data_IF_458767143234
#
_entry.id   IF_458767143234
#
_cell.length_a   1.000
_cell.length_b   1.000
_cell.length_c   1.000
_cell.angle_alpha   90.00
_cell.angle_beta   90.00
_cell.angle_gamma   90.00
#
_symmetry.space_group_name_H-M   'P 1'
#
loop_
_entity.id
_entity.type
_entity.pdbx_description
1 polymer ?
#
# COMPACT_ATOMS: atom_id res chain seq x y z
N UNK A 1 -18.10 -20.90 12.09
CA UNK A 1 -17.61 -19.47 11.95
C UNK A 1 -18.68 -19.05 11.39
N UNK A 2 -19.24 -17.83 12.18
CA UNK A 2 -20.39 -16.97 11.87
C UNK A 2 -20.05 -16.46 10.14
N UNK A 3 -21.42 -16.52 9.18
CA UNK A 3 -21.33 -16.09 8.13
C UNK A 3 -20.43 -15.11 7.57
N UNK A 4 -20.79 -13.89 8.40
CA UNK A 4 -20.10 -12.05 8.26
C UNK A 4 -19.18 -12.59 8.44
N UNK A 5 -18.20 -13.34 9.92
CA UNK A 5 -16.19 -13.49 9.74
C UNK A 5 -16.17 -14.11 8.85
N UNK A 6 -16.74 -15.05 8.33
CA UNK A 6 -15.65 -15.53 7.03
C UNK A 6 -15.46 -14.45 5.45
N UNK A 7 -16.74 -13.65 5.53
CA UNK A 7 -16.98 -12.94 4.77
C UNK A 7 -16.06 -11.30 4.81
N UNK A 8 -16.04 -11.06 6.33
CA UNK A 8 -15.28 -10.31 5.98
C UNK A 8 -13.71 -10.86 6.44
N UNK A 9 -12.86 -12.00 6.39
CA UNK A 9 -11.84 -12.19 6.22
C UNK A 9 -11.88 -12.13 4.60
N UNK A 10 -12.35 -12.68 3.38
CA UNK A 10 -12.56 -12.55 2.38
C UNK A 10 -12.14 -10.98 1.79
N UNK A 11 -12.74 -10.01 2.44
CA UNK A 11 -12.39 -8.38 2.43
C UNK A 11 -10.99 -8.35 2.97
N UNK A 12 -10.80 -8.37 4.27
CA UNK A 12 -9.17 -8.44 4.94
C UNK A 12 -8.55 -8.77 3.85
N UNK A 13 -8.60 -9.80 3.29
CA UNK A 13 -7.15 -10.76 2.34
C UNK A 13 -7.28 -10.15 0.99
N UNK A 14 -7.90 -9.50 0.62
CA UNK A 14 -8.47 -8.89 -0.72
C UNK A 14 -6.69 -8.40 -1.56
N UNK A 15 -6.06 -8.94 -2.44
CA UNK A 15 -5.32 -8.14 -3.42
C UNK A 15 -5.04 -7.08 -3.43
N UNK A 16 -3.78 -6.40 -3.45
CA UNK A 16 -4.20 -4.74 -4.36
C UNK A 16 -4.77 -4.62 -5.34
N UNK A 17 -5.68 -3.67 -5.67
CA UNK A 17 -6.67 -3.21 -6.09
C UNK A 17 -7.38 -4.08 -7.04
N UNK A 18 -8.01 -5.29 -6.45
CA UNK A 18 -8.72 -6.59 -6.46
C UNK A 18 -9.99 -6.51 -5.44
N UNK A 19 -10.33 -5.78 -4.53
CA UNK A 19 -11.23 -5.52 -3.83
C UNK A 19 -12.90 -5.71 -4.24
N UNK A 20 -12.71 -5.00 -5.73
CA UNK A 20 -13.89 -4.91 -6.31
C UNK A 20 -14.21 -6.28 -6.80
N UNK A 21 -13.61 -6.79 -7.43
CA UNK A 21 -13.76 -8.66 -8.08
C UNK A 21 -14.44 -9.18 -6.78
N UNK A 22 -13.43 -9.25 -5.77
CA UNK A 22 -13.91 -10.38 -4.42
C UNK A 22 -15.11 -9.62 -3.98
N UNK A 23 -15.48 -8.28 -3.94
CA UNK A 23 -16.79 -8.09 -3.89
C UNK A 23 -18.01 -8.91 -4.34
N UNK A 24 -17.38 -8.39 -6.11
CA UNK A 24 -18.08 -9.38 -6.94
C UNK A 24 -18.25 -11.18 -6.97
N UNK A 25 -17.39 -11.50 -6.56
CA UNK A 25 -17.17 -12.74 -6.29
C UNK A 25 -18.23 -13.04 -4.92
N UNK A 26 -18.35 -12.84 -3.94
CA UNK A 26 -18.74 -13.00 -2.87
C UNK A 26 -20.59 -12.33 -2.91
N UNK A 27 -20.91 -11.76 -4.01
CA UNK A 27 -21.82 -11.13 -4.22
C UNK A 27 -22.49 -12.31 -4.87
N UNK A 28 -21.88 -13.03 -5.98
CA UNK A 28 -22.36 -14.05 -6.80
C UNK A 28 -22.45 -15.32 -6.29
N UNK A 29 -21.75 -15.46 -4.77
CA UNK A 29 -21.70 -17.13 -3.95
C UNK A 29 -23.18 -16.77 -3.33
N UNK A 30 -23.25 -15.55 -2.70
CA UNK A 30 -24.33 -15.48 -1.94
C UNK A 30 -26.06 -15.05 -2.33
N UNK A 31 -25.91 -14.74 -3.52
CA UNK A 31 -27.16 -14.49 -4.49
C UNK A 31 -27.98 -13.14 -3.54
N UNK A 32 -26.94 -12.64 -3.10
CA UNK A 32 -27.48 -10.82 -2.41
C UNK A 32 -26.67 -9.76 -2.52
N UNK A 33 -27.45 -9.16 -2.84
CA UNK A 33 -26.77 -7.84 -3.05
C UNK A 33 -26.85 -7.00 -1.26
N UNK A 34 -27.67 -7.52 -0.63
CA UNK A 34 -27.72 -6.64 0.80
C UNK A 34 -26.52 -6.84 1.69
N UNK A 35 -25.50 -7.76 1.17
CA UNK A 35 -24.34 -8.03 1.89
C UNK A 35 -23.24 -6.75 1.81
N UNK A 36 -23.40 -6.07 1.52
CA UNK A 36 -22.47 -4.58 1.17
C UNK A 36 -22.71 -4.01 2.68
N UNK A 37 -23.59 -4.18 3.39
CA UNK A 37 -24.38 -3.41 4.40
C UNK A 37 -23.85 -3.62 5.20
N UNK A 38 -23.56 -5.39 5.23
CA UNK A 38 -22.97 -6.14 6.64
C UNK A 38 -21.68 -6.15 7.15
N UNK A 39 -21.01 -5.69 5.59
CA UNK A 39 -19.75 -6.16 5.55
C UNK A 39 -19.08 -4.38 5.48
N UNK A 40 -20.08 -3.50 5.70
CA UNK A 40 -19.48 -2.15 5.69
C UNK A 40 -18.14 -1.93 6.98
N UNK A 41 -18.16 -1.96 8.05
CA UNK A 41 -16.87 -2.26 8.97
C UNK A 41 -15.56 -2.93 8.89
N UNK A 42 -15.80 -4.03 7.16
CA UNK A 42 -14.97 -4.88 6.94
C UNK A 42 -14.12 -4.47 5.65
N UNK A 43 -15.14 -3.09 4.91
CA UNK A 43 -14.50 -2.56 3.56
C UNK A 43 -13.94 -1.39 4.50
N UNK A 44 -14.29 -0.74 5.42
CA UNK A 44 -13.94 0.16 5.92
C UNK A 44 -12.57 0.04 6.66
N UNK A 45 -12.04 -1.15 7.43
CA UNK A 45 -11.03 -1.14 7.58
C UNK A 45 -9.78 -1.66 7.09
N UNK A 46 -10.35 -2.41 5.72
CA UNK A 46 -9.51 -2.66 4.66
C UNK A 46 -9.35 -1.65 3.85
N UNK A 47 -9.99 -0.26 3.80
CA UNK A 47 -9.35 0.99 2.90
C UNK A 47 -8.46 1.53 3.70
N UNK A 48 -8.78 1.82 5.31
CA UNK A 48 -8.03 2.41 5.86
C UNK A 48 -6.38 1.64 6.60
N UNK A 49 -6.51 0.42 6.05
CA UNK A 49 -5.22 -0.16 6.35
C UNK A 49 -4.69 -0.42 5.38
N UNK A 50 -5.33 -0.34 4.20
CA UNK A 50 -4.66 -0.42 2.47
C UNK A 50 -4.23 0.81 2.02
N UNK A 51 -4.09 1.60 2.75
CA UNK A 51 -4.70 3.45 2.30
C UNK A 51 -4.62 3.54 0.93
N UNK A 52 -5.77 2.70 1.14
CA UNK A 52 -6.99 3.49 -0.67
C UNK A 52 -6.72 4.62 -0.73
N UNK A 53 -6.51 4.76 -2.24
CA UNK A 53 -6.54 5.95 -3.16
C UNK A 53 -7.58 6.23 -3.88
N UNK A 54 -8.17 7.96 -3.59
CA UNK A 54 -9.05 7.96 -4.84
C UNK A 54 -8.98 9.12 -5.17
N UNK A 55 -9.84 9.93 -6.15
CA UNK A 55 -9.93 11.15 -6.50
C UNK A 55 -10.97 12.15 -6.20
N UNK A 56 -10.40 13.12 -6.22
CA UNK A 56 -11.76 13.70 -5.29
C UNK A 56 -12.58 14.68 -6.82
N UNK A 57 -14.22 14.77 -6.61
CA UNK A 57 -14.34 15.08 -7.53
C UNK A 57 -14.07 16.62 -8.38
N UNK A 58 -13.66 16.47 -9.86
CA UNK A 58 -12.85 18.02 -9.99
C UNK A 58 -11.72 17.57 -9.91
N UNK A 59 -10.79 17.14 -9.11
CA UNK A 59 -9.21 16.97 -8.62
C UNK A 59 -8.57 15.81 -9.78
N UNK A 60 -7.51 16.21 -9.92
CA UNK A 60 -6.24 15.54 -10.80
C UNK A 60 -5.59 14.51 -10.03
N UNK A 61 -5.64 14.68 -9.15
CA UNK A 61 -4.73 14.38 -7.58
C UNK A 61 -5.37 13.29 -6.86
N UNK A 62 -4.68 11.97 -6.58
CA UNK A 62 -5.73 11.09 -5.43
C UNK A 62 -4.90 11.33 -4.37
N UNK A 63 -6.07 11.35 -3.47
CA UNK A 63 -5.82 11.47 -1.74
C UNK A 63 -5.90 9.94 -1.16
N UNK A 64 -5.08 9.40 -0.01
CA UNK A 64 -5.27 8.29 0.91
C UNK A 64 -6.57 8.36 1.77
N UNK A 65 -7.24 7.48 1.77
CA UNK A 65 -7.71 7.18 2.98
C UNK A 65 -7.19 5.98 4.25
N UNK A 66 -7.18 6.73 5.08
CA UNK A 66 -6.85 5.65 6.23
C UNK A 66 -7.74 6.06 7.64
N UNK A 67 -7.06 5.58 9.13
CA UNK A 67 -7.40 5.96 10.46
C UNK A 67 -6.94 7.47 10.91
N UNK A 68 -5.68 7.94 10.12
CA UNK A 68 -5.10 8.86 10.93
C UNK A 68 -5.94 10.18 9.90
N UNK A 69 -6.33 10.01 9.26
CA UNK A 69 -7.31 11.40 8.41
C UNK A 69 -8.62 11.67 8.43
N UNK A 70 -8.99 10.52 9.42
CA UNK A 70 -10.49 10.19 9.27
C UNK A 70 -10.61 11.38 10.69
N UNK A 71 -12.33 11.88 9.87
CA UNK A 71 -13.01 12.90 10.79
C UNK A 71 -14.42 12.39 11.56
N UNK A 72 -14.38 11.13 11.30
CA UNK A 72 -15.82 10.14 11.86
C UNK A 72 -16.45 10.19 10.69
N UNK A 73 -17.57 9.36 11.28
CA UNK A 73 -19.01 9.39 10.17
C UNK A 73 -19.02 8.99 8.78
N UNK A 74 -17.58 8.33 8.30
CA UNK A 74 -16.81 7.93 6.92
C UNK A 74 -16.48 9.03 5.84
N UNK A 75 -16.18 9.83 7.41
CA UNK A 75 -15.22 11.03 6.85
C UNK A 75 -14.14 11.61 7.05
N UNK A 76 -13.35 11.83 5.65
CA UNK A 76 -12.06 12.03 5.97
C UNK A 76 -11.26 13.43 5.36
N UNK A 77 -10.37 13.76 5.02
CA UNK A 77 -9.62 15.25 4.99
C UNK A 77 -8.37 14.89 4.59
N UNK A 78 -7.92 15.77 3.71
CA UNK A 78 -6.59 15.63 2.88
C UNK A 78 -5.77 17.30 2.83
N UNK A 79 -4.44 17.22 3.95
CA UNK A 79 -3.87 18.67 3.94
C UNK A 79 -3.22 19.28 2.70
N UNK A 80 -3.20 18.74 1.75
CA UNK A 80 -2.29 19.13 0.15
C UNK A 80 -3.78 19.66 -0.57
N UNK A 81 -5.05 19.35 -0.13
CA UNK A 81 -5.57 19.74 -0.96
C UNK A 81 -6.93 20.67 -0.37
N UNK A 82 -6.41 20.63 0.94
CA UNK A 82 -7.00 21.81 2.59
C UNK A 82 -8.73 21.03 2.45
N UNK A 83 -8.97 20.07 2.19
CA UNK A 83 -10.10 19.67 1.83
C UNK A 83 -10.67 17.86 2.50
N UNK A 84 -12.16 18.50 3.00
CA UNK A 84 -12.65 17.10 3.09
C UNK A 84 -13.57 16.89 2.46
N UNK A 85 -13.54 14.86 2.46
CA UNK A 85 -14.83 14.62 1.67
C UNK A 85 -15.04 13.48 2.33
N UNK A 86 -16.49 12.89 1.99
CA UNK A 86 -17.14 11.75 2.35
C UNK A 86 -16.58 10.23 1.63
N UNK A 87 -16.36 9.58 2.39
CA UNK A 87 -15.73 8.69 1.52
C UNK A 87 -16.89 6.64 1.27
N UNK A 88 -17.09 6.49 0.51
CA UNK A 88 -17.82 5.15 0.42
C UNK A 88 -16.94 3.95 -0.04
N UNK A 89 -17.13 3.38 1.32
CA UNK A 89 -15.83 1.96 1.26
C UNK A 89 -16.40 0.80 0.44
N UNK A 90 -17.48 1.06 0.21
CA UNK A 90 -18.03 -0.67 -0.65
C UNK A 90 -17.72 -0.11 -2.22
N UNK A 91 -17.44 1.74 -2.48
CA UNK A 91 -17.26 1.96 -3.97
C UNK A 91 -16.12 2.36 -4.39
N UNK A 92 -15.41 2.79 -3.42
CA UNK A 92 -13.99 3.53 -3.31
C UNK A 92 -14.23 4.74 -4.09
N UNK A 93 -15.22 5.25 -3.79
CA UNK A 93 -15.47 7.00 -4.40
C UNK A 93 -15.60 8.09 -3.21
N UNK A 94 -15.28 8.92 -3.72
CA UNK A 94 -15.22 10.07 -2.71
C UNK A 94 -16.65 11.07 -3.01
N UNK A 95 -17.19 11.65 -2.41
CA UNK A 95 -18.27 13.05 -2.67
C UNK A 95 -18.38 14.06 -1.71
N UNK A 96 -18.79 14.73 -1.48
CA UNK A 96 -19.57 15.62 -0.54
C UNK A 96 -18.24 16.41 -0.06
N UNK A 97 -17.03 17.06 -1.51
CA UNK A 97 -15.80 17.59 -0.92
C UNK A 97 -15.96 19.37 0.04
N UNK A 98 -15.47 19.72 0.96
CA UNK A 98 -15.73 20.98 1.54
C UNK A 98 -14.31 21.45 1.66
N UNK A 99 -14.44 22.71 1.84
CA UNK A 99 -12.81 23.41 2.48
C UNK A 99 -12.56 22.93 4.10
N UNK A 100 -11.35 21.88 4.26
CA UNK A 100 -10.84 22.13 5.60
C UNK A 100 -9.58 22.52 5.53
N UNK A 101 -9.42 22.63 6.76
CA UNK A 101 -8.11 23.50 7.36
C UNK A 101 -8.14 22.69 8.93
N UNK A 102 -6.82 21.99 8.65
CA UNK A 102 -6.52 21.60 9.71
C UNK A 102 -6.06 22.34 11.05
N UNK A 103 -6.65 22.29 12.06
CA UNK A 103 -6.14 23.56 13.53
C UNK A 103 -5.25 22.01 14.10
N UNK A 104 -3.93 22.28 14.57
CA UNK A 104 -2.98 21.60 14.67
C UNK A 104 -2.01 22.20 15.70
N UNK A 105 -1.33 22.11 17.53
CA UNK A 105 -0.87 22.62 17.83
C UNK A 105 0.71 22.38 16.72
N UNK A 106 1.04 21.74 16.24
CA UNK A 106 1.95 21.38 15.55
C UNK A 106 1.81 21.12 13.70
N UNK A 107 0.45 22.05 13.76
CA UNK A 107 0.46 22.33 12.04
C UNK A 107 1.51 22.84 11.22
N UNK A 108 2.94 23.58 11.64
CA UNK A 108 3.91 23.96 11.14
C UNK A 108 4.89 23.04 10.84
N UNK A 109 5.20 21.85 11.37
CA UNK A 109 5.42 21.07 11.34
C UNK A 109 5.49 20.42 10.40
N UNK A 110 3.65 19.59 10.62
CA UNK A 110 3.08 18.62 9.55
C UNK A 110 3.16 19.11 8.34
N UNK A 111 3.12 20.41 7.97
CA UNK A 111 3.53 21.33 6.96
C UNK A 111 4.48 20.56 5.87
N UNK A 112 5.90 21.17 6.75
CA UNK A 112 7.04 21.30 6.37
C UNK A 112 7.25 19.55 6.12
N UNK A 113 7.00 18.66 7.07
CA UNK A 113 6.79 16.93 6.80
C UNK A 113 6.10 16.74 5.98
N UNK A 114 5.22 17.44 5.64
CA UNK A 114 4.66 16.74 3.85
C UNK A 114 4.93 17.63 2.98
N UNK A 115 5.51 18.59 2.94
CA UNK A 115 6.22 19.04 2.21
C UNK A 115 7.44 18.30 1.63
N UNK A 116 8.70 17.71 2.67
CA UNK A 116 9.57 17.23 2.55
C UNK A 116 9.15 15.80 1.81
N UNK A 117 7.99 15.13 2.50
CA UNK A 117 7.30 13.63 1.75
C UNK A 117 7.50 14.14 0.67
N UNK A 118 6.16 15.06 0.17
CA UNK A 118 6.18 15.12 -1.08
C UNK A 118 7.11 15.24 -2.10
N UNK A 119 8.26 15.88 -1.85
CA UNK A 119 9.36 16.22 -2.57
C UNK A 119 9.91 14.45 -2.56
N UNK A 120 10.28 13.83 -1.40
CA UNK A 120 11.14 12.54 -1.81
C UNK A 120 9.64 11.43 -2.34
N UNK A 121 8.76 11.75 -2.38
CA UNK A 121 7.85 10.57 -2.80
C UNK A 121 7.67 10.65 -4.16
N UNK A 122 7.86 12.75 -5.02
CA UNK A 122 7.90 12.38 -6.43
C UNK A 122 9.33 12.04 -7.02
N UNK A 123 10.05 11.86 -6.45
CA UNK A 123 11.45 11.41 -6.48
C UNK A 123 11.27 10.23 -6.89
N UNK A 124 10.64 9.51 -6.02
CA UNK A 124 11.20 7.43 -5.17
C UNK A 124 9.84 7.04 -5.89
N UNK A 125 9.07 7.62 -5.52
CA UNK A 125 7.55 6.37 -5.86
C UNK A 125 6.59 7.30 -7.18
N UNK A 126 6.44 6.46 -8.29
CA UNK A 126 5.77 7.33 -9.26
C UNK A 126 4.25 6.79 -9.09
N UNK A 127 3.05 7.46 -9.32
CA UNK A 127 1.89 6.96 -8.65
C UNK A 127 1.50 6.92 -7.30
N UNK A 128 1.77 7.61 -6.54
CA UNK A 128 1.40 7.76 -5.21
C UNK A 128 0.34 8.49 -4.68
N UNK A 129 0.36 8.20 -3.60
CA UNK A 129 -0.25 9.27 -2.34
C UNK A 129 0.10 9.14 -1.29
N UNK A 130 0.48 10.15 -0.51
CA UNK A 130 1.03 10.51 0.98
C UNK A 130 0.02 11.46 1.78
N UNK A 131 0.49 11.19 3.02
CA UNK A 131 0.62 12.57 3.81
C UNK A 131 0.66 12.56 5.34
N UNK A 132 0.80 13.91 5.67
CA UNK A 132 1.40 13.81 7.57
C UNK A 132 0.21 14.22 8.27
N UNK A 133 0.05 13.08 9.30
CA UNK A 133 -1.46 13.63 10.33
C UNK A 133 -1.14 13.29 11.22
N UNK A 134 -1.71 14.58 12.19
CA UNK A 134 -1.48 14.07 14.15
C UNK A 134 -1.99 13.06 14.26
N UNK A 135 -1.84 12.27 14.90
CA UNK A 135 -2.51 10.87 15.77
C UNK A 135 -3.47 11.55 16.60
N UNK A 136 -4.54 11.05 16.78
CA UNK A 136 -5.43 11.52 17.37
C UNK A 136 -5.44 10.69 19.13
N UNK A 137 -4.76 9.98 19.51
CA UNK A 137 -4.48 9.48 20.60
C UNK A 137 -3.03 10.02 21.29
N UNK A 138 -2.37 10.61 20.59
CA UNK A 138 -1.36 10.92 21.13
C UNK A 138 -0.65 12.47 20.35
N UNK A 139 -0.98 13.40 21.22
CA UNK A 139 -0.63 14.99 20.67
C UNK A 139 0.65 15.35 20.17
N UNK A 140 1.53 14.37 21.05
CA UNK A 140 2.82 14.68 20.18
C UNK A 140 3.60 13.77 19.35
N UNK A 141 2.62 13.36 18.65
CA UNK A 141 3.08 11.79 17.24
C UNK A 141 1.98 12.55 16.00
N UNK A 142 3.19 12.16 15.40
CA UNK A 142 2.58 12.42 13.79
C UNK A 142 3.10 10.96 12.94
N UNK A 143 2.00 10.93 12.24
CA UNK A 143 1.51 9.47 11.30
C UNK A 143 1.87 10.31 10.11
N UNK A 144 3.44 9.75 9.50
CA UNK A 144 3.75 9.76 7.95
C UNK A 144 3.26 8.98 6.61
N UNK A 145 2.66 8.84 5.58
CA UNK A 145 1.97 7.75 5.22
C UNK A 145 2.36 7.61 3.63
N UNK A 146 3.26 6.57 3.10
CA UNK A 146 2.72 6.93 1.76
C UNK A 146 2.20 5.48 0.95
N UNK A 147 1.32 5.55 0.66
CA UNK A 147 1.09 4.35 -0.57
C UNK A 147 1.06 4.37 -2.11
N UNK A 148 1.90 3.78 -2.93
CA UNK A 148 2.37 3.30 -4.32
C UNK A 148 1.78 2.22 -4.78
N UNK A 149 0.93 2.52 -5.55
CA UNK A 149 0.20 1.10 -6.01
C UNK A 149 0.67 1.53 -7.91
N UNK A 150 0.99 -0.21 -8.11
CA UNK A 150 1.37 -0.33 -9.78
C UNK A 150 0.62 -1.72 -9.88
N UNK A 151 -0.43 -1.26 -10.36
CA UNK A 151 -1.31 -2.01 -11.37
C UNK A 151 -1.41 -2.31 -12.35
N UNK A 152 -1.43 -3.68 -13.02
CA UNK A 152 -1.29 -4.33 -14.09
C UNK A 152 -2.31 -5.73 -14.43
N UNK A 153 -3.65 -5.45 -14.36
CA UNK A 153 -4.80 -6.21 -14.26
C UNK A 153 -4.19 -7.18 -15.84
N UNK A 154 -4.43 -6.16 -17.18
CA UNK A 154 -3.62 -7.16 -18.31
C UNK A 154 -2.71 -7.84 -18.52
N UNK A 155 -1.71 -7.68 -17.52
CA UNK A 155 -0.29 -8.67 -17.14
C UNK A 155 -0.66 -9.55 -16.13
N UNK A 156 -1.95 -10.17 -15.59
CA UNK A 156 -2.29 -10.22 -14.30
C UNK A 156 -1.40 -10.40 -13.23
N UNK A 157 -0.55 -9.13 -13.07
CA UNK A 157 -0.03 -8.78 -11.96
C UNK A 157 -0.75 -7.55 -11.39
N UNK A 158 -0.95 -6.98 -9.84
CA UNK A 158 -0.67 -6.05 -8.80
C UNK A 158 0.04 -6.20 -7.93
N UNK A 159 0.63 -5.08 -7.62
CA UNK A 159 1.76 -4.03 -6.62
C UNK A 159 0.92 -2.86 -5.97
N UNK A 160 1.71 -3.29 -4.22
CA UNK A 160 0.93 -1.88 -3.55
C UNK A 160 2.76 -1.98 -3.07
N UNK A 161 3.19 -0.95 -2.57
CA UNK A 161 3.87 -0.54 -1.15
C UNK A 161 3.20 0.49 -0.22
N UNK A 162 3.21 -0.04 1.01
CA UNK A 162 3.26 0.65 1.81
C UNK A 162 3.88 1.06 2.78
N UNK A 163 4.12 2.44 3.25
CA UNK A 163 4.99 3.17 4.03
C UNK A 163 4.22 3.56 5.76
N UNK A 164 4.42 3.25 6.81
CA UNK A 164 3.46 3.89 7.87
C UNK A 164 4.85 4.20 8.89
N UNK A 165 4.55 5.84 9.17
CA UNK A 165 5.67 5.68 10.47
C UNK A 165 4.98 6.60 11.93
N UNK A 166 5.53 6.37 12.81
CA UNK A 166 4.54 7.43 13.67
C UNK A 166 6.11 8.06 14.53
N UNK A 167 5.78 9.23 14.32
CA UNK A 167 7.22 10.34 14.88
C UNK A 167 6.58 10.93 16.37
N UNK A 168 7.24 10.53 16.86
CA UNK A 168 7.25 11.40 18.07
C UNK A 168 8.10 12.45 18.62
N UNK A 169 7.74 13.15 18.32
CA UNK A 169 8.15 14.86 18.57
C UNK A 169 9.41 15.31 20.01
N UNK A 170 8.58 14.14 20.66
CA UNK A 170 8.86 14.83 22.57
C UNK A 170 10.25 13.85 22.42
N UNK A 171 10.29 11.98 21.81
CA UNK A 171 11.32 11.55 22.05
C UNK A 171 12.64 11.24 20.73
N UNK A 172 12.12 11.84 19.74
CA UNK A 172 12.61 11.67 18.20
C UNK A 172 12.39 10.17 17.98
N UNK A 173 11.50 9.42 18.44
CA UNK A 173 11.34 7.80 17.88
C UNK A 173 10.83 8.07 16.64
N UNK A 174 11.03 7.28 15.90
CA UNK A 174 10.38 6.88 14.68
C UNK A 174 10.06 5.63 14.54
N UNK A 175 8.62 4.75 14.45
CA UNK A 175 8.15 3.49 14.33
C UNK A 175 7.44 2.99 13.25
N UNK A 176 7.41 2.00 13.27
CA UNK A 176 6.57 1.94 11.38
C UNK A 176 6.86 0.82 11.01
N UNK A 177 6.14 0.51 9.68
CA UNK A 177 5.99 -0.52 9.32
C UNK A 177 6.27 -0.24 7.50
N UNK A 178 7.41 -0.96 6.76
CA UNK A 178 6.91 -1.41 5.70
C UNK A 178 6.65 -2.06 4.81
N UNK A 179 5.27 -2.17 4.46
CA UNK A 179 4.48 -3.54 3.73
C UNK A 179 4.91 -3.37 1.95
N UNK A 180 5.06 -4.38 1.48
CA UNK A 180 5.11 -4.86 0.04
C UNK A 180 3.75 -5.91 -0.19
N UNK A 181 3.15 -5.57 -0.75
CA UNK A 181 1.95 -7.06 -1.61
C UNK A 181 1.94 -6.52 -2.89
N UNK A 182 2.53 -7.99 -3.78
CA UNK A 182 2.51 -8.77 -4.50
C UNK A 182 1.67 -9.06 -5.57
N UNK A 183 0.13 -9.75 -6.29
CA UNK A 183 -0.04 -10.61 -6.54
C UNK A 183 -0.10 -10.71 -7.72
N UNK A 184 0.20 -11.46 -8.21
CA UNK A 184 0.29 -12.14 -9.85
C UNK A 184 -0.43 -13.46 -9.75
N UNK A 185 -1.37 -13.87 -11.13
CA UNK A 185 -2.43 -14.78 -11.49
C UNK A 185 -2.39 -15.01 -12.96
N UNK A 186 -1.72 -15.20 -13.64
CA UNK A 186 -1.68 -15.58 -15.06
C UNK A 186 -1.80 -17.24 -15.22
N UNK A 187 -0.61 -18.06 -14.67
CA UNK A 187 -0.55 -18.88 -14.76
C UNK A 187 -0.92 -19.80 -13.06
N UNK A 188 -1.43 -18.99 -12.36
CA UNK A 188 -1.52 -19.40 -11.25
C UNK A 188 -2.14 -18.58 -10.34
N UNK A 189 -1.81 -19.08 -8.47
CA UNK A 189 -2.38 -17.64 -7.59
C UNK A 189 -1.32 -17.45 -7.05
N UNK A 190 0.49 -16.42 -7.16
CA UNK A 190 1.06 -16.14 -6.51
C UNK A 190 0.77 -14.71 -5.43
N UNK A 191 1.32 -14.71 -4.08
CA UNK A 191 0.88 -13.69 -4.09
C UNK A 191 2.39 -13.37 -2.61
N UNK A 192 3.21 -12.44 -2.87
CA UNK A 192 4.01 -12.19 -2.09
C UNK A 192 3.79 -11.18 -0.98
N UNK A 193 3.96 -11.86 0.44
CA UNK A 193 3.74 -10.53 0.86
C UNK A 193 4.55 -10.49 1.95
N UNK A 194 5.04 -9.28 2.22
CA UNK A 194 6.34 -8.89 3.38
C UNK A 194 6.38 -7.75 3.92
N UNK A 195 6.65 -7.43 5.28
CA UNK A 195 6.79 -6.12 6.33
C UNK A 195 8.34 -6.55 6.92
N UNK A 196 8.18 -5.14 6.73
CA UNK A 196 9.66 -4.73 7.35
C UNK A 196 9.17 -3.72 8.26
N UNK A 197 9.53 -4.31 9.79
CA UNK A 197 9.35 -3.15 10.82
C UNK A 197 10.33 -2.20 11.27
N UNK A 198 10.31 -0.82 10.65
CA UNK A 198 11.13 0.02 11.19
C UNK A 198 11.01 1.12 12.54
N UNK A 199 12.52 0.81 13.24
CA UNK A 199 12.54 1.75 14.69
C UNK A 199 13.81 2.32 14.40
N UNK A 200 14.01 3.35 14.70
CA UNK A 200 14.55 4.56 14.31
C UNK A 200 14.60 5.54 14.85
N UNK A 201 15.69 6.42 15.11
CA UNK A 201 15.45 7.75 16.20
C UNK A 201 16.29 8.86 15.45
N UNK A 202 15.70 10.32 16.08
CA UNK A 202 16.65 11.38 15.58
C UNK A 202 16.38 12.12 16.69
N UNK A 203 17.25 12.93 17.04
CA UNK A 203 16.90 14.06 17.97
C UNK A 203 15.75 14.73 18.13
N UNK A 204 16.01 14.44 19.74
CA UNK A 204 14.03 15.32 19.50
C UNK A 204 13.90 16.88 19.55
N UNK A 205 12.64 16.93 19.20
CA UNK A 205 12.74 18.68 18.38
C UNK A 205 12.93 18.41 16.85
N UNK A 206 13.33 17.10 16.14
CA UNK A 206 14.39 16.91 15.22
C UNK A 206 13.26 17.66 13.78
N UNK A 207 13.88 18.83 13.12
CA UNK A 207 12.98 19.09 11.52
C UNK A 207 13.04 17.89 10.70
N UNK A 208 11.98 18.19 9.86
CA UNK A 208 11.31 17.63 8.56
C UNK A 208 12.23 17.29 7.81
N UNK A 209 13.46 17.61 7.63
CA UNK A 209 14.34 17.14 6.67
C UNK A 209 14.98 15.96 6.91
N UNK A 210 15.85 15.73 8.44
CA UNK A 210 16.19 14.93 9.18
C UNK A 210 15.47 13.80 9.58
N UNK A 211 14.03 14.33 9.56
CA UNK A 211 13.02 13.20 9.90
C UNK A 211 13.06 12.11 8.57
N UNK A 212 12.53 13.09 7.30
CA UNK A 212 12.49 12.20 6.42
C UNK A 212 13.66 11.47 5.39
N UNK A 213 15.17 12.12 6.31
CA UNK A 213 16.41 11.49 5.67
C UNK A 213 16.35 10.56 6.25
N UNK A 214 16.03 10.25 7.31
CA UNK A 214 16.05 8.94 8.24
C UNK A 214 15.46 8.04 7.51
N UNK A 215 13.63 8.06 7.36
CA UNK A 215 13.12 7.63 6.40
C UNK A 215 13.34 6.93 5.25
N UNK A 216 14.18 7.72 4.54
CA UNK A 216 14.53 7.76 3.14
C UNK A 216 15.83 6.52 3.17
N UNK A 217 16.58 6.41 4.09
CA UNK A 217 17.70 6.02 4.30
C UNK A 217 17.07 4.37 4.79
N UNK A 218 16.24 3.81 5.49
CA UNK A 218 15.35 2.92 5.85
C UNK A 218 14.94 2.68 4.66
N UNK A 219 13.86 2.88 3.92
CA UNK A 219 13.27 2.49 2.95
C UNK A 219 14.20 2.30 1.76
N UNK A 220 15.39 2.66 1.54
CA UNK A 220 16.09 2.28 0.23
C UNK A 220 17.18 1.21 0.74
N UNK A 221 17.23 0.90 2.24
CA UNK A 221 17.83 -0.37 2.50
C UNK A 221 17.26 -1.41 2.39
N UNK A 222 15.73 -1.25 3.05
CA UNK A 222 14.73 -2.30 2.60
C UNK A 222 14.33 -3.02 0.78
N UNK A 223 14.65 -1.75 0.27
CA UNK A 223 14.40 -2.03 -1.46
C UNK A 223 15.86 -2.73 -2.18
N UNK A 224 17.06 -1.97 -1.24
CA UNK A 224 17.93 -3.03 -1.68
C UNK A 224 17.75 -4.49 -1.50
N UNK A 225 17.89 -4.88 0.26
CA UNK A 225 17.52 -5.86 0.51
C UNK A 225 16.53 -6.76 -0.44
N UNK A 226 15.58 -6.32 -0.41
CA UNK A 226 14.17 -6.79 -1.31
C UNK A 226 14.95 -7.54 -3.20
N UNK A 227 15.73 -6.62 -2.90
CA UNK A 227 16.42 -6.71 -4.80
C UNK A 227 17.00 -7.89 -4.60
N UNK A 228 18.25 -8.14 -3.13
CA UNK A 228 18.87 -8.92 -2.89
C UNK A 228 18.41 -10.50 -3.07
N UNK A 229 17.19 -10.21 -2.45
CA UNK A 229 16.22 -11.40 -1.67
C UNK A 229 15.70 -12.20 -3.06
N UNK A 230 15.08 -11.09 -3.78
CA UNK A 230 14.53 -11.65 -5.25
C UNK A 230 15.53 -12.45 -6.47
N UNK A 231 16.93 -11.63 -6.43
CA UNK A 231 18.23 -12.62 -6.80
C UNK A 231 18.55 -14.06 -6.31
N UNK A 232 18.27 -14.17 -5.03
CA UNK A 232 18.86 -15.36 -4.55
C UNK A 232 17.58 -16.40 -4.32
N UNK A 233 17.04 -15.76 -4.46
CA UNK A 233 15.62 -17.21 -4.83
C UNK A 233 15.38 -17.52 -6.23
N UNK A 234 15.75 -17.18 -7.13
CA UNK A 234 16.12 -17.64 -8.30
C UNK A 234 17.07 -18.76 -8.18
N UNK A 235 18.29 -18.16 -7.59
CA UNK A 235 19.39 -19.07 -8.12
C UNK A 235 19.79 -20.35 -7.03
N UNK A 236 18.76 -20.04 -5.59
CA UNK A 236 18.41 -20.56 -4.37
C UNK A 236 17.64 -21.76 -4.22
N UNK A 237 16.73 -20.85 -3.42
CA UNK A 237 15.55 -21.94 -3.62
C UNK A 237 14.51 -22.67 -4.82
N UNK A 238 14.30 -21.69 -5.47
CA UNK A 238 13.38 -22.36 -6.75
C UNK A 238 14.39 -23.59 -7.34
N UNK A 239 15.70 -23.08 -7.67
CA UNK A 239 16.76 -24.15 -8.09
C UNK A 239 16.88 -25.41 -7.15
N UNK A 240 16.90 -25.13 -5.90
CA UNK A 240 16.32 -26.59 -5.09
C UNK A 240 14.99 -27.11 -5.61
N UNK A 241 13.97 -26.29 -4.78
CA UNK A 241 12.46 -26.78 -5.64
C UNK A 241 12.02 -27.43 -7.06
N UNK A 242 13.14 -27.03 -7.64
CA UNK A 242 13.05 -27.69 -9.21
C UNK A 242 13.53 -28.99 -9.52
N UNK A 243 14.91 -29.59 -8.29
CA UNK A 243 15.41 -30.58 -8.13
C UNK A 243 14.53 -31.73 -7.60
N UNK A 244 13.45 -31.11 -6.93
CA UNK A 244 12.47 -31.99 -6.29
C UNK A 244 11.31 -32.48 -7.10
N UNK A 245 11.27 -31.65 -8.16
CA UNK A 245 10.28 -31.68 -9.36
C UNK A 245 10.38 -33.52 -9.12
N UNK A 246 8.85 -34.22 -9.85
CA UNK A 246 8.96 -35.48 -9.91
C UNK A 246 9.65 -35.54 -11.17
N UNK A 247 10.73 -36.86 -11.81
CA UNK A 247 11.47 -37.09 -12.24
C UNK A 247 10.47 -37.36 -14.01
N UNK A 248 9.44 -36.70 -14.64
CA UNK A 248 9.40 -36.75 -15.43
C UNK A 248 9.94 -37.64 -16.75
N UNK A 249 9.59 -38.50 -17.64
CA UNK A 249 10.34 -39.62 -18.91
C UNK A 249 10.20 -38.40 -19.47
N UNK A 250 10.21 -37.48 -19.93
CA UNK A 250 10.45 -36.57 -20.41
C UNK A 250 11.80 -35.41 -20.93
N UNK A 251 12.23 -35.42 -21.39
CA UNK A 251 13.62 -34.47 -21.86
C UNK A 251 13.04 -32.88 -21.69
N UNK A 252 13.27 -32.52 -20.48
CA UNK A 252 13.20 -31.14 -20.12
C UNK A 252 14.57 -30.33 -20.36
N UNK A 253 14.63 -29.50 -21.55
CA UNK A 253 15.90 -28.46 -21.75
C UNK A 253 15.60 -27.26 -20.89
N UNK A 254 16.68 -27.61 -19.74
CA UNK A 254 16.19 -26.55 -18.67
C UNK A 254 16.83 -25.03 -18.81
N UNK A 255 18.19 -25.64 -19.54
CA UNK A 255 18.93 -24.21 -20.28
C UNK A 255 18.35 -23.58 -20.96
N UNK A 256 17.61 -23.89 -21.71
CA UNK A 256 16.04 -23.24 -22.58
C UNK A 256 15.81 -22.58 -22.10
N UNK A 257 15.05 -22.79 -21.06
CA UNK A 257 14.17 -22.17 -19.88
C UNK A 257 15.10 -20.67 -18.60
N UNK A 258 16.42 -21.75 -18.15
CA UNK A 258 16.92 -20.44 -18.02
C UNK A 258 17.46 -19.59 -18.79
N UNK A 259 17.42 -19.44 -19.51
CA UNK A 259 17.78 -18.44 -20.88
C UNK A 259 16.62 -17.39 -21.44
N UNK A 260 15.29 -18.04 -20.80
CA UNK A 260 14.31 -16.97 -20.22
C UNK A 260 13.98 -15.79 -19.70
N UNK A 261 15.14 -14.42 -20.75
CA UNK A 261 15.15 -13.63 -19.26
C UNK A 261 13.97 -12.98 -19.19
N UNK A 262 13.10 -12.71 -18.29
CA UNK A 262 12.20 -12.06 -18.14
C UNK A 262 12.25 -10.33 -18.56
N UNK A 263 12.26 -9.94 -19.74
CA UNK A 263 12.07 -8.71 -20.53
C UNK A 263 12.62 -8.87 -21.77
N UNK A 264 13.21 -9.65 -22.24
CA UNK A 264 13.11 -9.85 -23.75
C UNK A 264 11.85 -10.21 -24.34
N UNK A 265 10.76 -10.67 -23.46
CA UNK A 265 10.01 -10.16 -24.55
C UNK A 265 8.74 -8.95 -24.58
N UNK A 266 9.65 -7.78 -23.90
CA UNK A 266 9.03 -6.61 -23.87
C UNK A 266 9.75 -6.00 -24.85
N UNK A 267 10.94 -6.38 -25.21
CA UNK A 267 11.81 -5.34 -26.70
C UNK A 267 11.53 -6.09 -27.97
N UNK A 268 10.86 -6.82 -28.53
CA UNK A 268 10.22 -7.66 -29.37
C UNK A 268 10.75 -6.30 -30.83
N UNK A 269 12.20 -6.22 -30.52
CA UNK A 269 12.70 -5.41 -32.15
C UNK A 269 12.26 -7.07 -33.20
N UNK A 270 11.36 -6.64 -34.18
CA UNK A 270 11.80 -7.55 -35.69
C UNK A 270 13.41 -7.03 -35.98
N UNK A 271 14.35 -7.74 -35.86
CA UNK A 271 15.17 -7.70 -37.61
C UNK A 271 14.00 -8.70 -38.15
#
# INVERSE_FOLDING_TARGET
MPRTTALSSFISSAPPGELTEVTKAIKSILGDDSVANELSPAFQKYNEEQFTTTKLPGGATEVLVSEYNALGDGRYYDIDTQSSFDFDHATGKASAVQSYVLESEQGDLVKSLNKALTTHVSEHYPRSSHGVYPVPSSPSSLAILTVANKYSPTNYWNGRWRSSYIYDTTSGSITGAIKVDVHYYEDGNVRLLTTKEVNVSVGAGAGAAEVMRKIAAEEKKYQEDLNKAFASLSEGAFKALRRQLPITRQKIEWEKISGYRLGQDIGGGRK
#
